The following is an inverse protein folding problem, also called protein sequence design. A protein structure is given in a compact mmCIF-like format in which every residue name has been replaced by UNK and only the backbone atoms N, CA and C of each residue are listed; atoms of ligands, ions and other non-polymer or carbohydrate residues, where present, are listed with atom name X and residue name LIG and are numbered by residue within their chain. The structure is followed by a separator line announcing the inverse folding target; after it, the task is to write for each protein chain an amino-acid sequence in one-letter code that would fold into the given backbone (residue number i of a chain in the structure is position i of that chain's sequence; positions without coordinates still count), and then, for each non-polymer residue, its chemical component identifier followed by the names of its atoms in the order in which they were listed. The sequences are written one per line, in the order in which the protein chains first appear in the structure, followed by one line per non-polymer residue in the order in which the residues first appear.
data_IF_903005933745
#
_entry.id   IF_903005933745
#
_cell.length_a   1.000
_cell.length_b   1.000
_cell.length_c   1.000
_cell.angle_alpha   90.00
_cell.angle_beta   90.00
_cell.angle_gamma   90.00
#
_symmetry.space_group_name_H-M   'P 1'
#
loop_
_entity.id
_entity.type
_entity.pdbx_description
1 polymer ?
#
# COMPACT_ATOMS: atom_id res chain seq x y z
N UNK A 1 -9.39 28.50 -24.72
CA UNK A 1 -9.49 27.94 -23.19
C UNK A 1 -10.32 26.53 -23.37
N UNK A 2 -9.12 25.84 -22.67
CA UNK A 2 -9.26 24.70 -22.50
C UNK A 2 -9.89 24.51 -21.05
N UNK A 3 -10.75 23.45 -21.42
CA UNK A 3 -11.47 22.86 -20.22
C UNK A 3 -11.14 21.83 -19.59
N UNK A 4 -10.00 21.68 -18.89
CA UNK A 4 -8.91 20.99 -17.58
C UNK A 4 -10.03 20.39 -16.97
N UNK A 5 -10.22 18.63 -17.64
CA UNK A 5 -10.51 17.45 -16.98
C UNK A 5 -10.78 17.33 -15.41
N UNK A 6 -11.15 17.89 -14.70
CA UNK A 6 -11.54 17.60 -13.47
C UNK A 6 -12.32 16.45 -13.04
N UNK A 7 -13.14 15.48 -14.28
CA UNK A 7 -13.75 14.40 -14.27
C UNK A 7 -12.07 13.60 -14.05
N UNK A 8 -11.67 13.43 -14.63
CA UNK A 8 -10.22 12.33 -14.69
C UNK A 8 -9.62 11.77 -13.11
N UNK A 9 -9.12 13.36 -12.21
CA UNK A 9 -9.24 13.33 -10.84
C UNK A 9 -10.16 13.02 -9.99
N UNK A 10 -11.41 13.18 -10.13
CA UNK A 10 -12.70 13.19 -9.48
C UNK A 10 -12.42 11.29 -9.80
N UNK A 11 -12.69 10.70 -10.68
CA UNK A 11 -12.67 9.39 -11.30
C UNK A 11 -11.29 8.44 -10.60
N UNK A 12 -10.27 9.14 -10.65
CA UNK A 12 -9.16 8.21 -9.74
C UNK A 12 -9.32 8.52 -8.42
N UNK A 13 -9.61 9.81 -7.51
CA UNK A 13 -10.44 9.84 -6.24
C UNK A 13 -11.96 9.33 -5.81
N UNK A 14 -12.24 8.31 -6.92
CA UNK A 14 -13.27 7.51 -6.57
C UNK A 14 -13.22 6.24 -6.60
N UNK A 15 -12.27 5.80 -7.16
CA UNK A 15 -11.82 4.57 -6.93
C UNK A 15 -10.81 4.08 -5.56
N UNK A 16 -9.99 5.11 -5.17
CA UNK A 16 -9.18 5.23 -3.97
C UNK A 16 -10.43 5.27 -2.42
N UNK A 17 -11.49 5.57 -2.86
CA UNK A 17 -12.39 5.36 -1.96
C UNK A 17 -12.61 3.74 -1.47
N UNK A 18 -12.34 3.39 -0.29
CA UNK A 18 -12.95 1.92 0.33
C UNK A 18 -14.34 1.66 -0.09
N UNK A 19 -15.12 1.20 -1.06
CA UNK A 19 -16.16 0.22 -0.69
C UNK A 19 -16.35 -0.14 0.83
N UNK A 20 -16.54 0.84 1.44
CA UNK A 20 -16.42 0.51 3.21
C UNK A 20 -17.71 -0.31 3.18
N UNK A 21 -18.23 -1.24 2.79
CA UNK A 21 -19.29 -1.44 3.02
C UNK A 21 -19.87 -1.73 5.24
N UNK A 22 -20.64 -0.85 5.11
CA UNK A 22 -21.50 -0.78 6.06
C UNK A 22 -22.24 -2.16 6.36
N UNK A 23 -21.37 -2.80 7.04
CA UNK A 23 -22.00 -4.20 7.40
C UNK A 23 -22.50 -3.61 8.73
N UNK A 24 -23.56 -2.87 9.19
CA UNK A 24 -24.13 -2.48 10.01
C UNK A 24 -24.94 -3.64 10.92
N UNK A 25 -23.93 -4.21 11.32
CA UNK A 25 -24.31 -5.21 12.59
C UNK A 25 -24.69 -4.69 13.45
N UNK A 26 -26.19 -4.79 14.14
CA UNK A 26 -26.98 -4.28 15.14
C UNK A 26 -26.16 -4.42 16.54
N UNK A 27 -25.51 -3.06 16.56
CA UNK A 27 -25.08 -3.01 18.22
C UNK A 27 -26.50 -3.58 19.45
N UNK A 28 -26.11 -5.17 19.51
CA UNK A 28 -27.15 -5.63 20.53
C UNK A 28 -26.52 -4.77 22.01
N UNK A 29 -27.69 -3.90 22.15
CA UNK A 29 -27.25 -3.22 23.51
C UNK A 29 -27.42 -4.45 24.66
N UNK A 30 -27.06 -4.80 25.15
CA UNK A 30 -27.42 -5.50 26.65
C UNK A 30 -27.41 -4.86 27.86
N UNK A 31 -28.83 -4.71 27.75
CA UNK A 31 -29.66 -3.90 28.82
C UNK A 31 -29.11 -4.50 29.93
N UNK A 32 -27.97 -3.35 30.54
CA UNK A 32 -27.60 -4.26 32.52
C UNK A 32 -28.98 -3.61 32.94
N UNK A 33 -30.06 -4.42 33.21
CA UNK A 33 -30.37 -4.57 34.31
C UNK A 33 -30.49 -5.52 35.44
N UNK A 34 -30.20 -4.74 36.38
CA UNK A 34 -30.53 -5.05 37.79
C UNK A 34 -31.10 -6.42 38.12
N UNK A 35 -30.41 -7.55 38.73
CA UNK A 35 -30.50 -8.85 39.11
C UNK A 35 -30.48 -8.82 40.66
N UNK A 36 -31.32 -8.54 41.80
CA UNK A 36 -31.04 -8.04 42.95
C UNK A 36 -30.49 -9.26 43.92
N UNK A 37 -29.74 -8.86 44.69
CA UNK A 37 -28.85 -9.30 46.22
C UNK A 37 -30.08 -10.42 46.29
N UNK A 38 -29.81 -11.82 45.79
CA UNK A 38 -29.87 -13.11 47.30
C UNK A 38 -28.87 -13.81 47.58
N UNK A 39 -28.17 -13.68 48.64
CA UNK A 39 -26.74 -14.65 49.23
C UNK A 39 -27.67 -15.88 49.73
N UNK A 40 -27.71 -17.21 49.05
CA UNK A 40 -27.96 -17.99 49.23
C UNK A 40 -26.79 -19.11 49.46
N UNK A 41 -25.99 -19.06 50.34
CA UNK A 41 -25.28 -20.72 51.02
C UNK A 41 -24.28 -21.05 49.80
N UNK A 42 -23.14 -20.93 50.29
CA UNK A 42 -21.45 -21.40 49.61
C UNK A 42 -21.71 -22.97 49.83
N UNK A 43 -22.08 -23.51 48.77
CA UNK A 43 -22.04 -25.10 48.78
C UNK A 43 -20.51 -24.60 48.29
N UNK A 44 -19.23 -25.54 48.69
CA UNK A 44 -18.04 -25.76 47.83
C UNK A 44 -18.32 -26.49 47.10
N UNK A 45 -18.33 -27.12 46.01
CA UNK A 45 -18.35 -28.08 45.02
C UNK A 45 -17.04 -28.62 45.09
N UNK A 46 -16.51 -30.06 45.96
CA UNK A 46 -15.60 -30.63 45.85
C UNK A 46 -15.00 -30.52 44.36
N UNK A 47 -13.46 -30.19 43.76
CA UNK A 47 -13.25 -30.14 42.29
C UNK A 47 -13.19 -31.25 41.93
N UNK A 48 -14.27 -31.74 40.90
CA UNK A 48 -14.40 -32.69 39.85
C UNK A 48 -13.08 -32.21 39.55
N UNK A 49 -11.92 -32.84 39.04
CA UNK A 49 -11.22 -33.16 38.00
C UNK A 49 -11.49 -33.13 37.04
N UNK A 50 -11.97 -32.44 35.95
CA UNK A 50 -12.47 -33.00 34.84
C UNK A 50 -10.84 -33.15 34.12
N UNK A 51 -10.05 -33.92 34.31
CA UNK A 51 -9.22 -33.97 33.16
C UNK A 51 -9.77 -34.08 31.63
N UNK A 52 -10.43 -32.65 31.27
CA UNK A 52 -10.43 -31.82 30.22
C UNK A 52 -9.10 -33.15 29.37
N UNK A 53 -9.71 -33.71 28.97
CA UNK A 53 -8.90 -34.71 27.81
C UNK A 53 -8.96 -33.64 26.68
N UNK A 54 -7.62 -32.99 26.85
CA UNK A 54 -7.17 -32.08 25.62
C UNK A 54 -6.84 -33.33 24.58
N UNK A 55 -8.34 -33.37 23.55
CA UNK A 55 -7.56 -33.86 22.73
C UNK A 55 -7.20 -32.92 21.24
N UNK A 56 -5.99 -33.02 21.77
CA UNK A 56 -5.21 -32.39 20.58
C UNK A 56 -5.84 -31.89 19.44
N UNK A 57 -6.39 -30.89 19.01
CA UNK A 57 -7.02 -30.44 17.99
C UNK A 57 -5.74 -30.69 17.33
N UNK A 58 -6.04 -31.21 16.35
CA UNK A 58 -4.82 -30.99 15.03
C UNK A 58 -4.93 -30.01 14.63
N UNK A 59 -3.52 -29.09 14.98
CA UNK A 59 -3.30 -28.28 14.33
C UNK A 59 -3.09 -28.17 12.76
N UNK A 60 -3.90 -27.54 12.44
CA UNK A 60 -3.51 -27.11 11.26
C UNK A 60 -2.50 -25.72 10.78
N UNK A 61 -1.13 -26.16 10.90
CA UNK A 61 -0.51 -24.91 10.53
C UNK A 61 -0.62 -24.51 9.04
N UNK A 62 -0.85 -23.25 8.94
CA UNK A 62 -1.47 -22.84 7.57
C UNK A 62 -0.10 -22.99 6.92
N UNK A 63 0.05 -23.92 5.70
CA UNK A 63 0.79 -23.98 4.71
C UNK A 63 1.47 -22.63 4.35
N UNK A 64 2.71 -22.78 4.80
CA UNK A 64 3.99 -21.51 4.19
C UNK A 64 3.72 -21.43 2.63
N UNK A 65 3.61 -20.14 2.39
CA UNK A 65 3.90 -19.88 1.19
C UNK A 65 5.09 -19.34 0.40
N UNK A 66 5.75 -19.44 -0.25
CA UNK A 66 6.94 -18.71 -0.70
C UNK A 66 6.75 -16.98 -1.32
N UNK A 67 7.47 -16.40 -0.55
CA UNK A 67 7.83 -14.53 -0.82
C UNK A 67 8.44 -14.43 -2.50
N UNK A 68 9.61 -15.70 -2.39
CA UNK A 68 10.08 -15.14 -3.93
C UNK A 68 8.65 -15.53 -5.03
N UNK A 69 8.12 -16.33 -5.11
CA UNK A 69 6.98 -17.28 -5.77
C UNK A 69 6.02 -16.03 -6.26
N UNK A 70 5.64 -15.28 -4.88
CA UNK A 70 4.37 -14.92 -4.97
C UNK A 70 4.80 -13.28 -5.21
N UNK A 71 6.12 -12.94 -5.14
CA UNK A 71 6.49 -11.46 -5.67
C UNK A 71 7.00 -11.67 -7.16
N UNK A 72 7.43 -12.81 -7.64
CA UNK A 72 7.64 -12.87 -8.82
C UNK A 72 6.66 -13.40 -9.67
N UNK A 73 5.50 -13.57 -9.09
CA UNK A 73 4.14 -13.89 -9.99
C UNK A 73 3.47 -12.20 -10.11
N UNK A 74 3.37 -11.24 -9.13
CA UNK A 74 3.20 -9.80 -8.97
C UNK A 74 3.95 -9.29 -10.11
N UNK A 75 5.31 -9.46 -10.46
CA UNK A 75 6.06 -8.89 -11.25
C UNK A 75 5.83 -8.73 -12.66
N UNK A 76 5.18 -10.17 -13.00
CA UNK A 76 4.80 -11.14 -14.38
C UNK A 76 3.80 -10.37 -14.72
N UNK A 77 2.50 -10.32 -13.55
CA UNK A 77 1.73 -9.19 -14.19
C UNK A 77 0.76 -9.08 -12.42
N UNK A 78 0.34 -7.93 -12.90
CA UNK A 78 0.03 -7.49 -11.77
C UNK A 78 -1.16 -8.05 -10.95
N UNK A 79 -1.53 -8.50 -9.39
CA UNK A 79 -2.60 -9.10 -9.00
C UNK A 79 -2.25 -10.56 -9.01
N UNK A 80 -1.45 -11.35 -10.03
CA UNK A 80 -0.97 -12.95 -9.75
C UNK A 80 -0.21 -13.05 -8.58
N UNK A 81 0.50 -12.18 -7.62
CA UNK A 81 0.93 -12.62 -6.42
C UNK A 81 -0.22 -13.08 -5.29
N UNK A 82 -1.56 -12.15 -5.60
CA UNK A 82 -2.57 -12.14 -4.51
C UNK A 82 -3.31 -13.34 -4.70
N UNK A 83 -3.74 -13.36 -6.44
CA UNK A 83 -4.32 -15.07 -6.75
C UNK A 83 -3.62 -15.91 -6.62
N UNK A 84 -2.72 -16.04 -6.18
CA UNK A 84 -1.48 -17.18 -5.68
C UNK A 84 -1.78 -17.43 -3.99
N UNK A 85 -1.69 -16.03 -3.17
CA UNK A 85 -2.46 -16.31 -2.08
C UNK A 85 -3.87 -16.55 -1.65
N UNK A 86 -4.79 -16.63 -2.51
CA UNK A 86 -6.11 -17.03 -2.39
C UNK A 86 -6.87 -15.57 -2.09
N UNK A 87 -7.02 -14.15 -2.80
CA UNK A 87 -7.11 -13.11 -2.60
C UNK A 87 -7.63 -12.32 -3.80
N UNK A 88 -8.71 -13.42 -4.03
CA UNK A 88 -9.41 -13.07 -5.42
C UNK A 88 -9.54 -11.46 -5.39
N UNK A 89 -10.19 -10.67 -4.27
CA UNK A 89 -10.31 -9.19 -4.55
C UNK A 89 -9.19 -8.24 -4.70
N UNK A 90 -8.21 -8.82 -3.65
CA UNK A 90 -7.11 -7.64 -4.01
C UNK A 90 -6.49 -8.08 -5.20
N UNK A 91 -6.11 -9.09 -6.23
CA UNK A 91 -5.71 -9.69 -7.18
C UNK A 91 -6.95 -8.99 -8.47
N UNK A 92 -8.44 -8.82 -8.19
CA UNK A 92 -9.15 -8.28 -9.29
C UNK A 92 -8.71 -6.93 -9.42
N UNK A 93 -8.92 -6.07 -8.49
CA UNK A 93 -8.59 -4.96 -8.34
C UNK A 93 -7.05 -4.28 -8.79
N UNK A 94 -5.89 -4.76 -8.36
CA UNK A 94 -4.56 -4.53 -9.19
C UNK A 94 -4.57 -5.06 -10.56
N UNK A 95 -5.05 -6.30 -11.28
CA UNK A 95 -5.41 -6.64 -12.81
C UNK A 95 -5.78 -5.59 -13.36
N UNK A 96 -7.51 -5.44 -12.82
CA UNK A 96 -8.48 -3.95 -13.39
C UNK A 96 -7.69 -3.18 -13.29
N UNK A 97 -6.83 -2.45 -12.78
CA UNK A 97 -6.55 -0.91 -12.58
C UNK A 97 -5.32 -1.23 -13.30
N UNK A 98 -4.09 -2.00 -13.62
CA UNK A 98 -3.38 -2.33 -14.82
C UNK A 98 -3.69 -2.39 -15.84
N UNK A 99 -4.35 -3.24 -16.16
CA UNK A 99 -5.12 -3.24 -17.51
C UNK A 99 -5.92 -2.04 -17.81
N UNK A 100 -6.39 -1.05 -17.11
CA UNK A 100 -6.86 0.52 -17.95
C UNK A 100 -5.94 1.48 -17.58
N UNK A 101 -4.90 1.22 -17.21
CA UNK A 101 -3.72 2.16 -17.02
C UNK A 101 -3.43 1.65 -18.62
N UNK A 102 -2.55 0.13 -18.87
CA UNK A 102 -1.95 0.00 -19.74
C UNK A 102 -3.17 0.73 -21.55
N UNK A 103 -4.27 0.16 -20.98
CA UNK A 103 -4.91 0.70 -22.51
C UNK A 103 -5.13 2.23 -22.35
N UNK A 104 -5.49 2.74 -21.22
CA UNK A 104 -5.16 4.20 -21.32
C UNK A 104 -3.93 4.46 -22.06
N UNK A 105 -2.56 4.36 -21.41
CA UNK A 105 -1.11 4.61 -21.86
C UNK A 105 -0.47 4.26 -23.30
N UNK A 106 -1.43 3.16 -24.26
CA UNK A 106 -0.99 2.64 -25.23
C UNK A 106 -2.27 3.71 -26.22
N UNK A 107 -3.30 4.06 -26.22
CA UNK A 107 -4.27 5.00 -27.00
C UNK A 107 -3.75 6.46 -27.07
N UNK A 108 -4.29 6.65 -28.37
CA UNK A 108 -3.77 8.44 -28.73
C UNK A 108 -4.90 9.06 -28.10
N UNK A 109 -5.94 8.82 -27.45
CA UNK A 109 -7.34 9.83 -27.33
C UNK A 109 -6.84 10.65 -26.36
N UNK A 110 -5.66 10.92 -25.60
CA UNK A 110 -5.44 11.54 -24.43
C UNK A 110 -4.78 12.63 -24.77
N UNK A 111 -3.96 13.03 -25.75
CA UNK A 111 -2.63 13.50 -26.06
C UNK A 111 -1.49 12.65 -25.57
N UNK A 112 -0.08 13.42 -25.63
CA UNK A 112 1.16 13.15 -24.85
C UNK A 112 1.16 12.87 -23.68
N UNK A 113 0.73 14.14 -22.71
CA UNK A 113 0.48 14.05 -21.62
C UNK A 113 -0.07 13.06 -20.24
N UNK A 114 -1.39 13.30 -21.32
CA UNK A 114 -2.05 11.85 -20.70
C UNK A 114 -1.74 10.51 -20.87
N UNK A 115 -1.19 10.19 -22.10
CA UNK A 115 -0.08 8.99 -22.11
C UNK A 115 0.80 8.68 -21.41
N UNK A 116 1.61 9.50 -21.35
CA UNK A 116 2.68 9.37 -20.07
C UNK A 116 2.33 9.63 -19.21
N UNK A 117 1.37 10.23 -18.49
CA UNK A 117 0.82 10.37 -16.76
C UNK A 117 0.42 8.72 -17.04
N UNK A 118 -0.78 7.70 -18.04
CA UNK A 118 -1.17 6.64 -17.63
C UNK A 118 0.13 5.71 -17.87
N UNK A 119 1.20 5.68 -18.52
CA UNK A 119 2.06 4.71 -18.67
C UNK A 119 3.08 4.85 -16.91
N UNK A 120 3.33 5.44 -16.55
CA UNK A 120 4.27 5.89 -15.33
C UNK A 120 2.94 5.44 -13.99
N UNK A 121 1.71 5.45 -13.99
CA UNK A 121 0.43 5.40 -12.90
C UNK A 121 0.80 3.67 -13.32
N UNK A 122 0.55 3.20 -14.54
CA UNK A 122 0.47 1.70 -15.08
C UNK A 122 2.06 0.86 -13.83
N UNK A 123 3.09 1.65 -14.49
CA UNK A 123 4.42 1.41 -13.81
C UNK A 123 4.74 1.41 -12.27
N UNK A 124 3.49 2.15 -11.83
CA UNK A 124 3.72 2.32 -10.35
C UNK A 124 2.63 1.58 -9.80
N UNK A 125 1.27 0.91 -10.60
CA UNK A 125 0.73 -0.07 -9.91
C UNK A 125 1.33 -1.46 -10.38
N UNK A 126 2.48 -1.52 -10.99
CA UNK A 126 3.27 -3.00 -10.91
C UNK A 126 4.58 -3.01 -9.34
N UNK A 127 5.05 -1.54 -9.41
CA UNK A 127 5.77 -1.52 -8.39
C UNK A 127 4.85 -1.91 -6.68
N UNK A 128 4.03 -1.06 -6.96
CA UNK A 128 3.04 -1.41 -5.92
C UNK A 128 2.45 -2.77 -5.95
N UNK A 129 2.00 -3.56 -6.71
CA UNK A 129 1.80 -5.08 -6.77
C UNK A 129 2.74 -5.80 -5.94
N UNK A 130 3.71 -5.69 -6.76
CA UNK A 130 4.97 -6.40 -5.88
C UNK A 130 4.80 -6.29 -4.69
N UNK A 131 5.89 -5.08 -3.86
CA UNK A 131 4.94 -4.71 -2.50
C UNK A 131 3.84 -5.15 -1.78
N UNK A 132 2.88 -5.10 -2.49
CA UNK A 132 1.89 -5.81 -1.50
C UNK A 132 1.95 -6.92 -1.49
N UNK A 133 2.10 -7.90 -3.03
CA UNK A 133 2.69 -9.62 -2.80
C UNK A 133 3.03 -9.64 -1.84
N UNK A 134 4.52 -8.90 -1.40
CA UNK A 134 5.91 -9.17 -0.30
C UNK A 134 5.14 -9.23 1.08
N UNK A 135 4.33 -7.90 1.53
CA UNK A 135 3.89 -7.45 2.41
C UNK A 135 2.76 -8.72 2.85
N UNK A 136 1.61 -8.79 2.00
CA UNK A 136 0.62 -10.22 2.30
C UNK A 136 1.19 -11.67 2.06
N UNK A 137 2.09 -12.30 1.77
CA UNK A 137 2.55 -13.03 2.12
C UNK A 137 3.20 -13.37 2.83
N UNK A 138 4.19 -12.05 3.80
CA UNK A 138 4.26 -11.96 5.04
C UNK A 138 3.60 -12.48 6.18
N UNK A 139 2.52 -11.72 6.01
CA UNK A 139 1.29 -11.52 7.06
C UNK A 139 0.63 -13.24 6.71
N UNK A 140 0.56 -13.55 5.70
CA UNK A 140 0.00 -14.90 5.45
C UNK A 140 0.72 -15.89 6.50
N UNK A 141 2.23 -16.24 6.24
CA UNK A 141 3.19 -16.52 6.89
C UNK A 141 3.00 -16.48 8.21
N UNK A 142 2.83 -15.50 9.14
CA UNK A 142 2.47 -14.70 9.96
C UNK A 142 4.32 -14.19 10.68
N UNK A 143 4.46 -13.51 10.11
CA UNK A 143 5.94 -12.93 9.91
C UNK A 143 7.44 -13.98 10.17
N UNK A 144 7.08 -15.25 10.68
CA UNK A 144 7.91 -16.12 10.73
C UNK A 144 9.18 -16.54 10.16
N UNK A 145 10.40 -15.83 10.78
CA UNK A 145 11.54 -16.01 9.58
C UNK A 145 12.28 -14.70 9.62
N UNK A 146 11.70 -13.60 9.87
CA UNK A 146 11.49 -12.06 9.15
C UNK A 146 12.19 -11.65 10.70
N UNK A 147 13.34 -10.64 10.19
CA UNK A 147 14.08 -9.85 11.37
C UNK A 147 13.76 -8.32 11.24
N UNK A 148 12.49 -8.14 10.13
CA UNK A 148 12.31 -6.76 10.39
C UNK A 148 10.62 -6.62 10.42
N UNK A 149 9.49 -5.90 11.38
CA UNK A 149 8.51 -5.98 11.10
C UNK A 149 8.16 -5.40 10.19
N UNK A 150 7.23 -5.92 9.29
CA UNK A 150 6.67 -5.27 8.28
C UNK A 150 5.47 -4.45 8.24
N UNK A 151 5.66 -3.05 7.93
CA UNK A 151 4.52 -2.19 7.82
C UNK A 151 2.96 -2.59 7.40
N UNK A 152 1.87 -2.74 7.93
CA UNK A 152 0.83 -3.32 8.05
C UNK A 152 -0.10 -1.77 7.47
N UNK A 153 -0.13 -1.11 7.24
CA UNK A 153 -0.60 0.23 6.45
C UNK A 153 -0.93 0.07 5.11
N UNK A 154 -2.12 -0.02 4.37
CA UNK A 154 -3.26 -0.42 3.44
C UNK A 154 -2.22 0.70 2.24
N UNK A 155 -2.49 0.78 1.01
CA UNK A 155 -2.21 1.50 0.21
C UNK A 155 -3.04 3.06 0.21
N UNK A 156 -4.28 2.64 0.99
CA UNK A 156 -5.33 3.77 0.69
C UNK A 156 -4.53 4.89 2.23
N UNK A 157 -4.34 3.87 2.99
CA UNK A 157 -3.19 4.48 4.09
C UNK A 157 -2.20 5.79 3.92
N UNK A 158 -1.55 4.85 2.77
CA UNK A 158 -0.18 5.31 2.62
C UNK A 158 -0.28 6.59 1.29
N UNK A 159 -1.84 6.32 0.69
CA UNK A 159 -1.94 7.33 -0.58
C UNK A 159 -2.77 8.77 0.29
N UNK A 160 -3.24 8.21 1.47
CA UNK A 160 -3.70 9.53 2.51
C UNK A 160 -2.79 9.85 3.27
N UNK A 161 -1.63 9.54 3.28
CA UNK A 161 -0.76 10.54 4.77
C UNK A 161 0.00 11.30 4.24
N UNK A 162 -0.06 11.72 3.47
CA UNK A 162 0.51 13.42 2.55
C UNK A 162 -0.40 14.31 3.34
N UNK A 163 -1.93 13.70 3.11
CA UNK A 163 -2.95 14.88 3.44
C UNK A 163 -3.23 14.60 5.07
N UNK A 164 -2.63 13.84 5.85
CA UNK A 164 -3.29 13.73 7.03
C UNK A 164 -2.13 14.81 7.85
N UNK A 165 -2.84 16.17 8.57
CA UNK A 165 -2.01 17.29 9.00
C UNK A 165 -1.35 16.65 10.01
N UNK A 166 -1.04 15.59 10.91
CA UNK A 166 -0.46 15.03 11.91
C UNK A 166 0.92 14.86 10.92
N UNK A 167 1.08 14.09 9.61
CA UNK A 167 2.57 13.76 9.04
C UNK A 167 2.93 14.77 8.33
N UNK A 168 2.18 15.97 7.72
CA UNK A 168 2.47 17.41 7.63
C UNK A 168 3.45 17.96 8.15
N UNK A 169 3.31 17.55 9.55
CA UNK A 169 3.64 18.46 10.73
C UNK A 169 5.12 17.81 11.10
N UNK A 170 5.45 16.92 10.87
CA UNK A 170 6.69 16.04 10.81
C UNK A 170 7.64 17.05 9.98
N UNK A 171 8.83 17.04 10.39
CA UNK A 171 10.23 17.95 10.15
C UNK A 171 10.80 17.17 9.13
N UNK A 172 10.52 15.52 9.01
CA UNK A 172 11.39 14.71 7.91
C UNK A 172 10.53 14.99 6.73
N UNK A 173 9.69 15.31 6.32
CA UNK A 173 8.51 15.85 5.12
C UNK A 173 9.33 17.11 4.72
N UNK A 174 9.02 17.97 5.60
CA UNK A 174 9.93 19.23 5.24
C UNK A 174 11.03 19.32 4.67
N UNK A 175 12.30 18.67 5.46
CA UNK A 175 13.55 18.10 5.51
C UNK A 175 13.77 17.55 3.71
N UNK A 176 12.73 16.60 3.48
CA UNK A 176 13.22 15.91 2.08
C UNK A 176 12.54 16.74 0.93
N UNK A 177 11.88 17.09 1.25
CA UNK A 177 11.01 18.37 0.32
C UNK A 177 11.67 19.50 -0.14
N UNK A 178 12.42 20.16 1.16
CA UNK A 178 13.20 21.42 1.05
C UNK A 178 14.44 20.86 0.49
N UNK A 179 14.66 19.89 0.41
CA UNK A 179 16.08 19.04 -0.08
C UNK A 179 16.13 18.77 -1.36
N UNK A 180 15.13 18.13 -2.10
CA UNK A 180 15.46 18.22 -2.76
C UNK A 180 14.67 19.25 -4.41
N UNK A 181 13.83 20.19 -3.50
CA UNK A 181 13.82 21.42 -4.03
C UNK A 181 15.52 22.44 -3.68
N UNK A 182 15.96 22.02 -3.39
CA UNK A 182 17.07 22.95 -3.02
C UNK A 182 18.45 21.82 -3.95
N UNK A 183 18.20 20.85 -4.40
CA UNK A 183 19.00 19.72 -5.14
C UNK A 183 18.85 20.12 -6.37
N UNK A 184 17.26 20.22 -6.94
CA UNK A 184 16.47 20.68 -8.27
C UNK A 184 17.04 21.58 -8.53
N UNK A 185 16.73 22.85 -7.51
CA UNK A 185 17.27 24.22 -8.64
C UNK A 185 18.85 24.30 -8.43
N UNK A 186 19.60 23.51 -7.91
CA UNK A 186 21.39 23.33 -7.73
C UNK A 186 21.77 23.19 -8.86
N UNK A 187 20.66 21.74 -9.19
CA UNK A 187 21.15 20.52 -11.18
C UNK A 187 20.97 21.48 -12.07
N UNK A 188 19.12 22.45 -11.93
CA UNK A 188 19.04 23.18 -12.55
C UNK A 188 20.07 24.70 -13.14
N UNK A 189 20.39 25.02 -12.25
CA UNK A 189 21.88 26.24 -12.25
C UNK A 189 22.28 25.42 -13.03
N UNK A 190 23.32 24.65 -12.69
CA UNK A 190 24.87 24.46 -13.29
C UNK A 190 23.86 24.10 -14.39
N UNK A 191 23.63 22.67 -14.93
CA UNK A 191 22.98 22.67 -16.28
C UNK A 191 22.43 24.36 -17.25
N UNK A 192 22.00 25.25 -16.48
CA UNK A 192 21.37 26.14 -17.37
C UNK A 192 22.58 27.57 -17.54
N UNK A 193 23.92 27.33 -16.48
CA UNK A 193 24.89 27.77 -16.38
C UNK A 193 25.93 27.66 -17.09
N UNK A 194 25.95 26.48 -17.79
CA UNK A 194 26.72 25.61 -19.21
C UNK A 194 25.86 26.45 -20.25
N UNK A 195 25.22 26.96 -20.37
CA UNK A 195 24.52 27.07 -21.88
C UNK A 195 24.24 28.81 -21.98
N UNK A 196 25.27 29.62 -22.23
CA UNK A 196 25.30 31.18 -22.31
C UNK A 196 24.52 31.82 -23.06
N UNK A 197 23.70 31.16 -24.03
CA UNK A 197 22.08 31.59 -24.56
C UNK A 197 21.23 30.68 -24.58
N UNK A 198 20.90 30.03 -23.91
CA UNK A 198 19.62 29.30 -23.39
C UNK A 198 18.59 30.64 -23.32
N UNK A 199 18.01 30.92 -24.39
CA UNK A 199 16.36 30.93 -24.18
C UNK A 199 16.05 30.23 -23.18
N UNK A 200 15.73 30.14 -21.75
CA UNK A 200 14.58 29.71 -21.11
C UNK A 200 13.34 29.59 -21.14
N UNK A 201 13.09 29.13 -22.55
CA UNK A 201 12.28 28.26 -22.89
C UNK A 201 11.73 27.25 -21.84
N UNK A 202 11.53 27.66 -20.95
CA UNK A 202 11.31 26.77 -19.60
C UNK A 202 9.92 26.05 -20.31
N UNK A 203 9.56 25.17 -20.48
CA UNK A 203 8.50 24.51 -21.16
C UNK A 203 8.01 24.25 -19.50
N UNK A 204 7.48 24.70 -19.43
CA UNK A 204 6.62 24.61 -18.54
C UNK A 204 5.25 23.74 -18.61
N UNK A 205 5.71 22.55 -19.72
CA UNK A 205 5.28 21.34 -19.13
C UNK A 205 5.14 20.70 -17.92
N UNK A 206 4.29 21.02 -17.50
CA UNK A 206 4.09 21.11 -15.77
C UNK A 206 3.67 19.97 -15.28
N UNK A 207 5.28 19.25 -15.11
CA UNK A 207 5.24 17.85 -14.09
C UNK A 207 4.27 19.07 -12.78
N UNK A 208 3.24 18.84 -12.64
CA UNK A 208 2.90 18.94 -11.77
C UNK A 208 3.26 17.81 -10.07
N UNK A 209 3.46 18.77 -9.24
CA UNK A 209 4.09 17.84 -8.37
C UNK A 209 3.40 16.55 -8.20
N UNK A 210 1.72 17.15 -8.17
CA UNK A 210 0.95 16.03 -7.90
C UNK A 210 1.21 14.34 -9.34
N UNK A 211 1.70 14.85 -10.05
CA UNK A 211 2.25 13.68 -11.03
C UNK A 211 3.31 12.94 -10.73
N UNK A 212 4.51 13.47 -10.17
CA UNK A 212 6.00 12.89 -9.28
C UNK A 212 4.56 12.07 -8.21
N UNK A 213 4.05 12.59 -7.39
CA UNK A 213 3.61 11.78 -6.53
C UNK A 213 3.25 10.52 -6.21
N UNK A 214 2.78 9.98 -7.70
CA UNK A 214 2.11 8.73 -7.78
C UNK A 214 4.04 8.00 -8.06
N UNK A 215 5.08 8.24 -8.51
CA UNK A 215 6.11 7.55 -8.87
C UNK A 215 7.08 7.51 -7.49
N UNK A 216 6.93 8.67 -6.73
CA UNK A 216 7.61 8.40 -5.38
C UNK A 216 6.67 7.20 -4.60
N UNK A 217 5.74 7.05 -4.11
CA UNK A 217 4.77 6.27 -4.15
C UNK A 217 5.28 4.80 -4.77
N UNK A 218 5.26 4.33 -5.59
CA UNK A 218 5.30 3.41 -6.15
C UNK A 218 6.75 3.06 -6.26
N UNK A 219 7.96 3.85 -6.01
CA UNK A 219 9.05 3.77 -6.19
C UNK A 219 9.32 3.24 -4.67
N UNK A 220 9.15 4.09 -3.84
CA UNK A 220 9.47 4.02 -2.32
C UNK A 220 8.77 3.08 -1.71
N UNK A 221 7.48 2.63 -2.11
CA UNK A 221 7.10 1.21 -2.03
C UNK A 221 7.97 0.12 -2.38
N UNK A 222 8.48 0.15 -3.59
CA UNK A 222 9.04 -0.96 -4.30
C UNK A 222 10.87 -0.89 -3.20
N UNK A 223 10.92 -0.55 -3.47
CA UNK A 223 12.61 -0.04 -2.84
C UNK A 223 12.95 -0.28 -0.95
N UNK A 224 12.14 0.39 -0.34
CA UNK A 224 12.09 0.55 0.89
C UNK A 224 11.11 -0.50 1.47
N UNK A 225 10.34 -0.81 0.65
CA UNK A 225 9.00 -1.34 1.03
C UNK A 225 9.49 -3.32 0.83
N UNK A 226 9.91 -3.38 -0.62
CA UNK A 226 10.58 -4.91 -1.01
C UNK A 226 11.86 -4.57 -0.87
N UNK A 227 12.09 -4.34 -1.77
CA UNK A 227 13.96 -4.86 -1.68
C UNK A 227 14.85 -4.79 -1.05
N UNK A 228 14.86 -3.82 -0.54
CA UNK A 228 16.04 -3.40 0.84
C UNK A 228 15.60 -4.20 2.02
N UNK A 229 14.37 -4.87 2.68
CA UNK A 229 13.81 -6.01 3.48
C UNK A 229 14.44 -6.92 2.88
N UNK A 230 14.06 -7.27 1.82
CA UNK A 230 14.23 -8.69 0.67
C UNK A 230 15.78 -8.79 0.94
N UNK A 231 16.67 -7.75 0.56
CA UNK A 231 18.06 -7.95 0.73
C UNK A 231 18.88 -8.25 1.86
N UNK A 232 18.02 -7.76 2.56
CA UNK A 232 18.90 -7.08 4.15
C UNK A 232 18.61 -8.98 4.83
N UNK A 233 17.21 -8.96 4.18
CA UNK A 233 17.06 -10.59 4.40
C UNK A 233 18.16 -11.61 4.20
N UNK A 234 18.40 -11.74 2.88
CA UNK A 234 19.15 -12.85 2.02
C UNK A 234 20.70 -12.25 2.34
N UNK A 235 21.01 -11.40 2.31
CA UNK A 235 22.57 -10.74 2.55
C UNK A 235 22.83 -10.70 3.85
N UNK A 236 22.36 -10.27 5.03
CA UNK A 236 22.63 -10.39 6.37
C UNK A 236 22.32 -11.82 6.97
N UNK A 237 23.56 -12.01 7.36
CA UNK A 237 23.53 -13.84 7.73
C UNK A 237 22.98 -14.11 9.41
N UNK A 238 22.76 -12.49 10.15
CA UNK A 238 22.43 -12.53 11.46
C UNK A 238 21.10 -12.39 12.06
N UNK A 239 20.30 -12.65 11.02
CA UNK A 239 19.04 -12.74 11.51
C UNK A 239 18.50 -11.33 12.29
#
# INVERSE_FOLDING_TARGET
MKNFNYALTLALLSYALPIYGNDDMPEQEVSSNEIALLEPTIFTPQPFFQEEMDLAVPTFTPQHKSSFLTVSLSALCPGLGHAYLGEYKTAGSLFGSSALFATFGTNEIGGEDFRSSNLVAWQNTWFYSMYAAYRDVRAYNGDVGYSYKMPTESLADLAWAPFQWSVIKKPEVWGGFLGALTVGAGIGYLILSQRDNAELKLSTSSTFPLLAFPVGIGEESFFRGFLQPMLAERVTPWG
#
